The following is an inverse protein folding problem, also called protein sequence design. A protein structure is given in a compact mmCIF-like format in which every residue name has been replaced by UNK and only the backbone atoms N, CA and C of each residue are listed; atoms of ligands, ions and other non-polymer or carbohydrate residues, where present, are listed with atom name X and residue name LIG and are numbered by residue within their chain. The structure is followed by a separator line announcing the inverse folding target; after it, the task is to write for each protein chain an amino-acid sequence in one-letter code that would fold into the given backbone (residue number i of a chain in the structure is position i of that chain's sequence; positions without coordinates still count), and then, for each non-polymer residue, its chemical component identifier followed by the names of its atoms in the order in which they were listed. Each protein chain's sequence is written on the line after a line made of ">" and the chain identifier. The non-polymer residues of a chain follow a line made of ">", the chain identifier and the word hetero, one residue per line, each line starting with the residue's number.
data_IF_382994259987
#
_entry.id   IF_382994259987
#
_cell.length_a   1.000
_cell.length_b   1.000
_cell.length_c   1.000
_cell.angle_alpha   90.00
_cell.angle_beta   90.00
_cell.angle_gamma   90.00
#
_symmetry.space_group_name_H-M   'P 1'
#
loop_
_entity.id
_entity.type
_entity.pdbx_description
1 polymer ?
#
# COMPACT_ATOMS: atom_id res chain seq x y z
N UNK A 1 26.90 24.96 4.13
CA UNK A 1 26.81 23.52 4.39
C UNK A 1 24.85 23.24 4.54
N UNK A 2 24.84 22.13 3.86
CA UNK A 2 23.62 21.83 3.63
C UNK A 2 22.76 21.44 4.86
N UNK A 3 21.46 22.15 5.01
CA UNK A 3 21.08 21.67 6.54
C UNK A 3 20.16 20.50 6.59
N UNK A 4 20.27 19.20 7.84
CA UNK A 4 19.99 18.26 7.70
C UNK A 4 17.91 17.68 7.07
N UNK A 5 17.20 18.96 7.53
CA UNK A 5 16.05 19.37 7.36
C UNK A 5 15.76 19.65 5.64
N UNK A 6 16.55 20.30 5.41
CA UNK A 6 16.57 20.85 3.75
C UNK A 6 17.02 18.88 2.85
N UNK A 7 17.90 18.30 3.46
CA UNK A 7 18.25 17.23 3.11
C UNK A 7 17.19 16.11 2.88
N UNK A 8 16.40 16.48 4.39
CA UNK A 8 14.99 15.29 4.15
C UNK A 8 13.96 16.02 3.36
N UNK A 9 14.18 16.64 3.29
CA UNK A 9 12.67 17.40 2.42
C UNK A 9 13.22 16.85 0.73
N UNK A 10 13.95 16.96 0.57
CA UNK A 10 14.60 17.14 -0.56
C UNK A 10 14.79 15.15 -1.40
N UNK A 11 14.64 14.59 -0.02
CA UNK A 11 15.04 13.25 0.01
C UNK A 11 13.22 12.46 -0.27
N UNK A 12 13.00 13.43 0.81
CA UNK A 12 10.90 12.87 0.85
C UNK A 12 10.40 13.86 -1.05
N UNK A 13 10.68 14.44 -1.27
CA UNK A 13 9.86 15.05 -2.54
C UNK A 13 10.46 13.79 -3.30
N UNK A 14 11.79 13.57 -3.60
CA UNK A 14 11.96 12.25 -4.69
C UNK A 14 11.50 11.26 -4.41
N UNK A 15 11.22 10.92 -3.17
CA UNK A 15 10.47 9.77 -2.34
C UNK A 15 9.53 9.29 -3.18
N UNK A 16 8.25 10.85 -2.59
CA UNK A 16 6.73 10.76 -2.98
C UNK A 16 6.54 10.89 -4.78
N UNK A 17 7.39 11.28 -5.44
CA UNK A 17 7.13 11.49 -7.07
C UNK A 17 7.77 10.18 -7.28
N UNK A 18 8.49 9.16 -6.96
CA UNK A 18 8.66 8.16 -7.25
C UNK A 18 7.73 7.10 -7.25
N UNK A 19 7.27 7.05 -5.74
CA UNK A 19 6.35 6.22 -5.27
C UNK A 19 4.69 6.92 -6.09
N UNK A 20 4.52 8.00 -6.44
CA UNK A 20 3.68 8.02 -7.55
C UNK A 20 3.65 7.58 -8.49
N UNK A 21 4.75 7.11 -9.08
CA UNK A 21 4.91 6.76 -10.66
C UNK A 21 4.73 5.08 -10.22
N UNK A 22 4.77 4.38 -9.30
CA UNK A 22 4.74 3.24 -8.32
C UNK A 22 3.10 2.90 -8.47
N UNK A 23 2.61 3.88 -7.94
CA UNK A 23 1.11 4.13 -7.36
C UNK A 23 -0.10 3.73 -8.87
N UNK A 24 0.82 4.47 -9.70
CA UNK A 24 0.40 4.54 -11.16
C UNK A 24 0.43 3.53 -12.33
N UNK A 25 1.59 2.57 -11.44
CA UNK A 25 1.82 1.54 -12.77
C UNK A 25 0.63 0.21 -13.23
N UNK A 26 -0.41 0.30 -12.00
CA UNK A 26 -1.53 -0.45 -12.64
C UNK A 26 -2.19 -0.02 -13.47
N UNK A 27 -2.50 1.21 -13.93
CA UNK A 27 -3.50 2.12 -14.31
C UNK A 27 -3.93 1.38 -15.95
N UNK A 28 -2.88 1.32 -16.37
CA UNK A 28 -3.17 -0.05 -17.92
C UNK A 28 -3.96 -1.22 -17.64
N UNK A 29 -3.78 -1.62 -16.63
CA UNK A 29 -4.55 -2.87 -15.95
C UNK A 29 -5.71 -2.87 -15.85
N UNK A 30 -5.97 -1.30 -15.08
CA UNK A 30 -7.52 -1.62 -14.68
C UNK A 30 -8.33 -0.58 -16.31
N UNK A 31 -7.25 0.08 -17.01
CA UNK A 31 -7.66 0.30 -18.43
C UNK A 31 -8.70 -0.74 -18.82
N UNK A 32 -7.87 -1.77 -19.01
CA UNK A 32 -8.38 -3.47 -19.67
C UNK A 32 -9.76 -4.28 -18.96
N UNK A 33 -9.33 -3.43 -17.47
CA UNK A 33 -10.78 -4.49 -16.41
C UNK A 33 -12.30 -3.58 -16.80
N UNK A 34 -12.06 -1.96 -17.42
CA UNK A 34 -13.05 -1.28 -17.37
C UNK A 34 -13.28 -1.38 -18.84
N UNK A 35 -12.40 -1.78 -20.00
CA UNK A 35 -12.84 -1.67 -20.98
C UNK A 35 -13.75 -2.96 -21.52
N UNK A 36 -13.13 -4.10 -20.92
CA UNK A 36 -14.04 -5.62 -20.71
C UNK A 36 -15.13 -5.75 -19.85
N UNK A 37 -15.02 -4.87 -18.48
CA UNK A 37 -16.21 -5.08 -17.79
C UNK A 37 -15.94 -6.45 -17.23
N UNK A 38 -15.03 -6.77 -16.80
CA UNK A 38 -14.77 -8.16 -15.98
C UNK A 38 -13.13 -7.98 -15.29
N UNK A 39 -12.99 -7.95 -14.42
CA UNK A 39 -11.77 -8.83 -13.79
C UNK A 39 -10.79 -10.09 -14.37
N UNK A 40 -11.43 -10.72 -15.58
CA UNK A 40 -10.67 -11.93 -16.22
C UNK A 40 -10.04 -12.96 -14.97
N UNK A 41 -8.28 -12.76 -14.89
CA UNK A 41 -7.64 -13.33 -14.32
C UNK A 41 -7.03 -12.84 -13.18
N UNK A 42 -7.51 -11.40 -13.22
CA UNK A 42 -6.84 -10.35 -12.63
C UNK A 42 -6.97 -10.46 -11.01
N UNK A 43 -5.64 -10.32 -10.44
CA UNK A 43 -5.76 -10.69 -8.46
C UNK A 43 -5.64 -9.47 -8.02
N UNK A 44 -7.01 -9.11 -6.90
CA UNK A 44 -6.87 -8.04 -6.51
C UNK A 44 -5.77 -7.77 -5.10
N UNK A 45 -5.20 -8.84 -5.07
CA UNK A 45 -4.28 -9.22 -3.50
C UNK A 45 -3.00 -7.92 -3.71
N UNK A 46 -2.46 -7.85 -5.10
CA UNK A 46 -1.31 -6.84 -4.92
C UNK A 46 -2.15 -5.14 -4.43
N UNK A 47 -3.69 -4.96 -4.94
CA UNK A 47 -3.65 -3.27 -4.40
C UNK A 47 -4.65 -3.75 -2.92
N UNK A 48 -5.37 -4.79 -2.30
CA UNK A 48 -5.11 -4.62 -0.85
C UNK A 48 -3.99 -5.03 0.22
N UNK A 49 -2.70 -5.57 -0.50
CA UNK A 49 -1.90 -5.55 0.37
C UNK A 49 -0.89 -3.93 0.23
N UNK A 50 -1.16 -3.49 -0.95
CA UNK A 50 -0.81 -1.98 -0.67
C UNK A 50 -1.31 -0.96 0.00
N UNK A 51 -3.26 -1.15 -0.08
CA UNK A 51 -4.02 -0.26 0.65
C UNK A 51 -3.57 -0.90 2.50
N UNK A 52 -3.52 -1.60 2.79
CA UNK A 52 -3.04 -1.90 3.87
C UNK A 52 -2.05 -1.14 4.75
N UNK A 53 -0.91 -1.19 3.45
CA UNK A 53 0.68 -0.79 4.13
C UNK A 53 0.29 0.76 3.64
N UNK A 54 -0.04 1.11 2.74
CA UNK A 54 -0.82 2.63 2.61
C UNK A 54 -1.76 3.15 4.03
N UNK A 55 -2.49 2.59 4.82
CA UNK A 55 -3.47 2.78 5.61
C UNK A 55 -2.08 2.72 7.30
N UNK A 56 -1.67 1.95 7.02
CA UNK A 56 -0.74 1.80 8.52
C UNK A 56 0.41 2.89 8.27
N UNK A 57 0.71 3.49 7.03
CA UNK A 57 2.06 4.63 6.85
C UNK A 57 1.06 5.14 7.28
N UNK A 58 -0.46 6.01 7.15
CA UNK A 58 -1.05 6.87 7.54
C UNK A 58 -1.34 6.93 8.99
N UNK A 59 -1.29 5.74 9.35
CA UNK A 59 -1.88 5.75 11.06
C UNK A 59 -0.40 6.13 11.38
N UNK A 60 0.43 5.86 11.41
CA UNK A 60 1.67 6.30 12.07
C UNK A 60 2.12 7.66 11.52
N UNK A 61 2.04 8.03 10.18
CA UNK A 61 2.15 9.79 10.38
C UNK A 61 1.12 10.24 11.16
N UNK A 62 -0.12 10.09 10.96
CA UNK A 62 -0.57 11.12 12.32
C UNK A 62 -0.07 11.60 13.39
N UNK A 63 -0.20 12.98 13.62
CA UNK A 63 0.56 13.75 14.95
C UNK A 63 0.40 13.10 16.20
N UNK A 64 -0.82 12.30 16.42
CA UNK A 64 -1.08 11.43 18.21
C UNK A 64 -0.15 10.29 17.52
N UNK A 65 0.08 9.44 17.06
CA UNK A 65 1.78 8.42 16.55
C UNK A 65 2.82 8.96 16.67
N UNK A 66 3.22 9.25 15.07
CA UNK A 66 4.60 9.74 15.03
C UNK A 66 4.68 11.77 14.40
N UNK A 67 4.87 12.93 15.20
CA UNK A 67 4.72 13.90 15.11
C UNK A 67 5.47 14.47 14.11
N UNK A 68 5.23 15.43 13.13
CA UNK A 68 6.27 15.70 11.83
C UNK A 68 6.75 15.40 10.91
N UNK A 69 5.40 13.97 10.34
CA UNK A 69 5.83 13.05 9.60
C UNK A 69 4.93 13.03 8.48
N UNK A 70 4.46 15.01 7.59
CA UNK A 70 3.78 15.42 6.76
C UNK A 70 3.94 14.48 5.25
N UNK A 71 5.17 14.34 5.39
CA UNK A 71 5.77 13.58 3.94
C UNK A 71 5.60 12.62 3.64
N UNK A 72 5.23 11.59 4.92
CA UNK A 72 4.86 9.98 4.93
C UNK A 72 3.35 9.87 4.57
N UNK A 73 2.45 11.20 5.25
CA UNK A 73 1.00 11.21 5.23
C UNK A 73 1.02 11.18 3.82
N UNK A 74 1.40 12.67 3.60
CA UNK A 74 1.20 12.56 1.75
C UNK A 74 1.07 11.51 0.79
N UNK A 75 2.03 11.22 0.63
CA UNK A 75 2.41 9.74 -0.44
C UNK A 75 1.59 8.59 0.52
N UNK A 76 1.49 8.16 1.54
CA UNK A 76 0.91 6.98 1.39
C UNK A 76 -0.94 7.57 1.68
N UNK A 77 -1.66 8.80 1.69
CA UNK A 77 -2.55 8.97 1.80
C UNK A 77 -3.40 9.31 0.36
N UNK A 78 -2.14 9.86 -0.54
CA UNK A 78 -2.21 9.60 -1.75
C UNK A 78 -2.65 8.16 -2.64
N UNK A 79 -1.51 7.21 -2.00
CA UNK A 79 -1.52 5.90 -2.39
C UNK A 79 -2.95 5.26 -2.00
N UNK A 80 -3.36 5.31 -1.10
CA UNK A 80 -4.56 4.93 -0.28
C UNK A 80 -5.68 5.38 -1.23
N UNK A 81 -6.08 6.82 -1.65
CA UNK A 81 -7.01 6.94 -2.25
C UNK A 81 -6.78 6.70 -3.94
N UNK A 82 -5.71 6.11 -4.53
CA UNK A 82 -5.14 5.40 -5.76
C UNK A 82 -6.02 3.86 -5.62
N UNK A 83 -5.50 3.21 -4.72
CA UNK A 83 -5.46 2.05 -3.90
C UNK A 83 -7.12 1.85 -3.91
N UNK A 84 -7.73 2.64 -3.01
CA UNK A 84 -9.31 2.36 -3.14
C UNK A 84 -9.70 2.68 -4.03
N UNK A 85 -9.60 3.72 -5.06
CA UNK A 85 -10.13 3.30 -7.12
C UNK A 85 -10.04 2.34 -7.15
N UNK A 86 -8.48 1.71 -7.26
CA UNK A 86 -8.58 0.29 -7.71
C UNK A 86 -9.41 -1.36 -7.65
N UNK A 87 -9.08 -0.99 -5.97
CA UNK A 87 -10.34 -1.77 -5.69
C UNK A 87 -11.52 -1.88 -5.74
N UNK A 88 -12.26 0.00 -5.54
CA UNK A 88 -13.53 0.05 -6.05
C UNK A 88 -13.88 -0.53 -7.29
N UNK A 89 -12.83 0.12 -8.27
CA UNK A 89 -13.33 -0.87 -9.80
C UNK A 89 -13.32 -2.14 -9.83
N UNK A 90 -12.21 -3.22 -9.31
CA UNK A 90 -12.16 -4.49 -8.79
C UNK A 90 -13.18 -4.84 -8.61
N UNK A 91 -14.19 -4.47 -7.48
CA UNK A 91 -15.51 -4.54 -6.82
C UNK A 91 -16.68 -4.80 -7.65
N UNK A 92 -16.66 -3.68 -8.68
CA UNK A 92 -17.64 -2.95 -9.70
C UNK A 92 -18.10 -3.86 -10.99
N UNK A 93 -16.65 -4.52 -11.30
CA UNK A 93 -16.28 -5.79 -12.19
C UNK A 93 -16.41 -7.20 -12.17
N UNK A 94 -16.31 -7.52 -10.79
CA UNK A 94 -15.90 -8.89 -9.92
C UNK A 94 -17.20 -9.07 -9.54
N UNK A 95 -17.54 -10.79 -10.01
CA UNK A 95 -18.77 -11.35 -9.28
C UNK A 95 -18.43 -12.46 -8.23
N UNK A 96 -19.51 -12.98 -7.71
CA UNK A 96 -19.43 -14.20 -7.06
C UNK A 96 -18.65 -14.44 -5.59
N UNK A 97 -17.40 -15.35 -5.86
CA UNK A 97 -16.93 -15.44 -4.36
C UNK A 97 -15.75 -14.95 -4.61
N UNK A 98 -15.13 -14.07 -5.26
CA UNK A 98 -13.88 -13.47 -5.86
C UNK A 98 -14.46 -12.25 -5.25
N UNK A 99 -15.47 -11.53 -5.71
CA UNK A 99 -15.90 -9.77 -4.56
C UNK A 99 -16.32 -10.25 -3.80
N UNK A 100 -16.93 -11.59 -2.70
CA UNK A 100 -17.12 -11.70 -1.54
C UNK A 100 -16.04 -11.46 -0.87
N UNK A 101 -14.76 -12.36 -1.66
CA UNK A 101 -13.25 -12.47 -0.71
C UNK A 101 -12.96 -11.00 -0.68
N UNK A 102 -12.85 -9.98 -1.63
CA UNK A 102 -12.00 -8.97 -1.51
C UNK A 102 -12.93 -8.06 -0.74
N UNK A 103 -14.26 -7.88 -0.59
CA UNK A 103 -14.97 -7.34 0.37
C UNK A 103 -14.67 -7.66 1.73
N UNK A 104 -14.66 -9.42 1.83
CA UNK A 104 -14.21 -9.51 3.73
C UNK A 104 -12.94 -8.92 3.52
N UNK A 105 -11.92 -9.49 2.55
CA UNK A 105 -10.54 -8.79 2.97
C UNK A 105 -10.22 -7.57 3.69
N UNK A 106 -11.25 -6.37 2.87
CA UNK A 106 -10.83 -4.79 3.18
C UNK A 106 -11.73 -4.33 4.43
N UNK A 107 -12.72 -5.06 4.96
CA UNK A 107 -13.44 -5.03 6.31
C UNK A 107 -12.47 -5.53 6.92
N UNK A 108 -11.91 -6.73 6.99
CA UNK A 108 -10.57 -7.16 7.67
C UNK A 108 -9.47 -6.14 7.89
N UNK A 109 -9.03 -5.35 7.03
CA UNK A 109 -7.67 -4.54 7.04
C UNK A 109 -8.30 -3.64 7.65
N UNK A 110 -9.75 -2.74 7.42
CA UNK A 110 -9.88 -1.48 7.96
C UNK A 110 -9.90 -1.93 9.66
N UNK A 111 -10.77 -2.99 9.74
CA UNK A 111 -10.69 -3.42 11.36
C UNK A 111 -9.61 -3.67 11.70
N UNK A 112 -8.57 -4.12 11.23
CA UNK A 112 -7.03 -4.39 11.91
C UNK A 112 -6.71 -3.12 11.83
N UNK A 113 -6.45 -1.79 11.14
CA UNK A 113 -5.88 -0.73 11.62
C UNK A 113 -6.48 0.00 12.35
N UNK A 114 -7.79 -0.02 12.83
CA UNK A 114 -8.42 0.52 13.61
C UNK A 114 -8.49 -0.20 14.79
N UNK A 115 -8.08 -1.35 15.09
CA UNK A 115 -7.37 -2.26 16.14
C UNK A 115 -6.21 -2.00 16.74
N UNK A 116 -5.04 -1.90 15.55
CA UNK A 116 -4.26 -1.27 15.94
C UNK A 116 -3.93 0.19 16.29
N UNK A 117 -4.65 0.76 15.86
CA UNK A 117 -4.77 2.61 16.32
C UNK A 117 -5.55 2.64 17.85
N UNK A 118 -6.70 1.66 18.05
CA UNK A 118 -6.91 2.10 19.32
C UNK A 118 -6.48 1.50 20.81
N UNK A 119 -5.42 0.07 20.24
CA UNK A 119 -4.15 -0.50 21.14
C UNK A 119 -3.29 0.63 21.48
N UNK A 120 -2.96 0.89 20.45
CA UNK A 120 -1.93 1.79 20.46
C UNK A 120 -2.14 3.01 21.39
N UNK A 121 -3.35 3.69 21.00
CA UNK A 121 -3.67 4.70 21.94
C UNK A 121 -3.63 4.83 23.28
N UNK A 122 -4.44 3.88 23.25
CA UNK A 122 -5.02 3.01 24.64
C UNK A 122 -3.65 2.65 25.20
N UNK A 123 -3.08 1.77 24.95
CA UNK A 123 -1.90 1.00 25.70
C UNK A 123 -0.55 1.78 25.71
N UNK A 124 -0.15 2.85 24.88
CA UNK A 124 1.29 3.40 24.34
C UNK A 124 0.45 5.03 25.06
N UNK A 125 1.32 5.41 25.71
CA UNK A 125 0.80 6.66 26.63
C UNK A 125 1.52 8.13 25.82
N UNK A 126 3.02 7.46 25.53
CA UNK A 126 4.30 7.98 24.70
C UNK A 126 4.20 8.09 23.06
N UNK A 127 4.98 9.22 22.31
CA UNK A 127 4.47 9.08 20.92
C UNK A 127 5.92 7.93 20.63
N UNK A 128 7.00 8.29 21.48
CA UNK A 128 8.11 7.16 20.93
C UNK A 128 7.69 5.65 20.75
N UNK A 129 7.06 5.59 22.09
CA UNK A 129 6.06 4.00 21.59
C UNK A 129 5.15 3.44 21.08
N UNK A 130 4.04 4.65 20.50
CA UNK A 130 3.13 4.64 19.51
C UNK A 130 3.85 4.46 18.40
N UNK A 131 4.73 5.51 17.88
CA UNK A 131 5.65 5.23 16.57
C UNK A 131 6.55 4.27 16.34
N UNK A 132 7.15 4.02 17.66
CA UNK A 132 7.58 2.36 17.54
C UNK A 132 6.96 0.79 17.11
N UNK A 133 5.73 0.92 17.80
CA UNK A 133 4.70 -0.10 17.53
C UNK A 133 4.31 -0.24 16.34
N UNK A 134 3.90 0.84 16.21
CA UNK A 134 3.04 1.60 14.67
C UNK A 134 4.43 0.97 13.72
N UNK A 135 5.46 1.53 13.84
CA UNK A 135 6.41 1.68 13.01
C UNK A 135 6.92 0.30 12.64
N UNK A 136 6.77 -0.46 13.92
CA UNK A 136 7.16 -2.41 13.60
C UNK A 136 6.31 -2.06 12.84
N UNK A 137 5.14 -2.41 12.50
CA UNK A 137 4.31 -3.34 11.98
C UNK A 137 4.32 -2.65 10.71
N UNK A 138 4.64 -1.22 10.22
CA UNK A 138 4.85 -0.58 9.07
C UNK A 138 5.88 -1.43 8.35
N UNK A 139 7.26 -1.48 8.96
CA UNK A 139 8.26 -1.88 8.13
C UNK A 139 7.87 -3.51 7.83
N UNK A 140 7.72 -4.46 8.93
CA UNK A 140 6.95 -5.59 8.48
C UNK A 140 6.00 -5.54 6.82
N UNK A 141 4.95 -4.94 7.36
CA UNK A 141 4.21 -5.08 5.95
C UNK A 141 4.76 -4.50 4.50
N UNK A 142 5.55 -3.92 4.86
CA UNK A 142 6.18 -3.18 3.61
C UNK A 142 7.73 -3.99 3.29
N UNK A 143 8.30 -4.91 4.37
CA UNK A 143 9.09 -5.04 3.74
C UNK A 143 8.21 -6.97 3.26
N UNK A 144 7.23 -7.27 3.56
CA UNK A 144 6.16 -8.41 3.16
C UNK A 144 5.95 -8.11 1.78
N UNK A 145 5.51 -7.07 0.77
CA UNK A 145 5.15 -6.90 -0.57
C UNK A 145 6.56 -7.50 -1.08
N UNK A 146 7.73 -6.71 -0.87
CA UNK A 146 9.12 -7.53 -1.55
C UNK A 146 9.00 -8.85 -2.23
N UNK A 147 8.03 -9.71 -1.49
CA UNK A 147 8.02 -11.07 -1.53
C UNK A 147 7.46 -10.77 -3.18
N UNK A 148 6.36 -10.22 -3.73
CA UNK A 148 5.87 -10.33 -4.73
C UNK A 148 7.32 -10.07 -5.86
N UNK A 149 7.88 -8.85 -6.08
CA UNK A 149 9.17 -9.03 -7.23
C UNK A 149 10.19 -9.66 -7.12
N UNK A 150 10.33 -10.16 -5.78
CA UNK A 150 11.13 -11.86 -5.61
C UNK A 150 11.05 -12.78 -6.24
N UNK A 151 9.65 -13.17 -6.20
CA UNK A 151 8.89 -14.18 -7.05
C UNK A 151 9.40 -13.91 -8.45
N UNK A 152 8.81 -13.17 -9.12
CA UNK A 152 9.00 -12.87 -10.33
C UNK A 152 10.86 -12.72 -10.90
N UNK A 153 11.60 -12.02 -10.09
CA UNK A 153 12.86 -12.23 -10.60
C UNK A 153 13.25 -13.93 -10.50
N UNK A 154 12.95 -14.43 -9.37
CA UNK A 154 13.48 -16.02 -8.92
C UNK A 154 12.37 -16.70 -10.58
N UNK A 155 11.85 -16.51 -10.91
CA UNK A 155 10.77 -16.62 -11.86
C UNK A 155 11.22 -16.36 -13.34
N UNK A 156 12.07 -14.94 -13.47
CA UNK A 156 12.63 -14.60 -14.86
C UNK A 156 13.79 -15.09 -14.51
N UNK A 157 14.75 -15.51 -14.14
CA UNK A 157 16.27 -16.15 -13.19
C UNK A 157 16.01 -17.90 -13.96
N UNK A 158 15.11 -18.33 -13.95
CA UNK A 158 14.74 -19.76 -13.91
C UNK A 158 14.41 -19.71 -15.45
N UNK A 159 13.39 -19.22 -16.04
CA UNK A 159 12.71 -19.12 -17.30
C UNK A 159 13.98 -18.38 -18.53
N UNK A 160 14.57 -17.75 -18.24
CA UNK A 160 15.42 -16.75 -18.65
C UNK A 160 14.56 -16.16 -19.61
N UNK A 161 13.38 -15.39 -19.28
CA UNK A 161 12.57 -15.03 -20.46
C UNK A 161 11.66 -13.88 -19.04
N UNK A 162 11.11 -12.38 -19.84
CA UNK A 162 10.64 -11.49 -19.10
C UNK A 162 8.94 -11.24 -19.99
N UNK A 163 7.97 -12.36 -19.01
CA UNK A 163 6.88 -12.45 -19.79
C UNK A 163 5.94 -11.19 -19.63
N UNK A 164 5.31 -10.59 -19.81
CA UNK A 164 4.14 -9.34 -19.60
C UNK A 164 3.15 -9.96 -18.56
N UNK A 165 2.52 -11.29 -18.80
CA UNK A 165 1.90 -11.96 -18.34
C UNK A 165 1.77 -11.95 -16.34
N UNK A 166 3.52 -11.60 -15.90
CA UNK A 166 3.60 -11.93 -14.54
C UNK A 166 3.68 -10.92 -13.77
N UNK A 167 2.81 -10.08 -14.00
CA UNK A 167 2.73 -8.36 -13.70
C UNK A 167 1.17 -8.27 -13.34
N UNK A 168 0.51 -9.11 -13.64
CA UNK A 168 -1.65 -9.13 -13.82
C UNK A 168 -1.51 -9.98 -12.49
#
# INVERSE_FOLDING_TARGET
>A
MVSPDAIRTVIGVIGNATALVLFLSPVPTFIQIWKKKTVEQYSAVPYLATLLNCMMWVLYGLPLVHPHSMLVITINGTGMLIELTYVALFLTFSVGAARRRVLLLLVAEVAFVAAVGALVLSLAHTHDRRSMVVGILCVLFGTGMYAAPLSVMVRVAITLTVSPTTIQ
#
